data_IF_387960594711
#
_entry.id   IF_387960594711
#
_cell.length_a   1.000
_cell.length_b   1.000
_cell.length_c   1.000
_cell.angle_alpha   90.00
_cell.angle_beta   90.00
_cell.angle_gamma   90.00
#
_symmetry.space_group_name_H-M   'P 1'
#
loop_
_entity.id
_entity.type
_entity.pdbx_description
1 polymer ?
#
# COMPACT_ATOMS: atom_id res chain seq x y z
N UNK A 1 4.27 -2.21 60.99
CA UNK A 1 4.69 -1.64 59.60
C UNK A 1 6.23 -2.06 59.79
N UNK A 2 6.50 -2.56 58.82
CA UNK A 2 7.78 -2.99 58.29
C UNK A 2 7.78 -3.01 56.76
N UNK A 3 8.85 -2.18 56.42
CA UNK A 3 9.04 -1.71 55.03
C UNK A 3 11.06 -2.23 55.46
N UNK A 4 11.13 -3.35 54.05
CA UNK A 4 12.35 -3.58 54.20
C UNK A 4 12.79 -3.22 52.47
N UNK A 5 13.18 -2.34 52.25
CA UNK A 5 13.44 -1.36 50.71
C UNK A 5 14.44 -2.35 49.84
N UNK A 6 14.03 -2.67 49.07
CA UNK A 6 14.96 -3.01 47.70
C UNK A 6 15.57 -2.18 47.25
N UNK A 7 16.91 -3.02 46.55
CA UNK A 7 18.04 -2.16 46.11
C UNK A 7 18.03 -2.59 44.37
N UNK A 8 18.13 -2.37 43.30
CA UNK A 8 17.74 -2.43 42.37
C UNK A 8 19.67 -2.50 41.62
N UNK A 9 19.92 -3.34 41.47
CA UNK A 9 21.72 -3.44 41.20
C UNK A 9 21.53 -3.32 39.95
N UNK A 10 21.92 -1.81 39.05
CA UNK A 10 22.19 -1.87 37.72
C UNK A 10 24.05 -2.38 37.64
N UNK A 11 23.98 -3.31 36.79
CA UNK A 11 25.60 -3.61 36.82
C UNK A 11 25.83 -3.00 35.07
N UNK A 12 26.37 -2.08 35.38
CA UNK A 12 27.14 -1.40 34.22
C UNK A 12 28.20 -1.77 33.33
N UNK A 13 28.08 -2.93 32.43
CA UNK A 13 29.14 -3.76 31.78
C UNK A 13 29.95 -2.73 30.64
N UNK A 14 31.28 -2.36 30.84
CA UNK A 14 32.17 -1.71 30.69
C UNK A 14 32.75 -2.84 29.30
N UNK A 15 32.72 -2.80 27.95
CA UNK A 15 33.14 -3.78 26.73
C UNK A 15 34.94 -2.93 26.77
N UNK A 16 35.97 -3.36 27.17
CA UNK A 16 37.39 -2.86 26.61
C UNK A 16 37.38 -4.01 25.75
N UNK A 17 38.28 -3.45 24.55
CA UNK A 17 39.33 -3.36 23.90
C UNK A 17 39.36 -4.67 22.62
N UNK A 18 39.91 -4.34 21.24
CA UNK A 18 40.77 -5.19 20.71
C UNK A 18 41.26 -3.74 19.67
N UNK A 19 42.59 -3.56 19.63
CA UNK A 19 43.63 -2.76 19.02
C UNK A 19 43.88 -3.91 17.77
N UNK A 20 43.49 -2.80 16.55
CA UNK A 20 43.69 -3.43 14.95
C UNK A 20 45.08 -3.07 14.76
N UNK A 21 46.36 -4.50 14.45
CA UNK A 21 47.42 -3.88 14.14
C UNK A 21 46.99 -3.17 12.35
N UNK A 22 47.25 -1.95 12.52
CA UNK A 22 48.13 -1.45 11.30
C UNK A 22 49.07 -2.47 10.14
N UNK A 23 47.90 -3.25 8.90
CA UNK A 23 48.99 -3.18 7.94
C UNK A 23 48.39 -2.30 7.23
N UNK A 24 48.59 -2.36 6.16
CA UNK A 24 48.93 -1.04 5.10
C UNK A 24 48.61 -2.36 4.13
N UNK A 25 47.66 -2.55 3.15
CA UNK A 25 48.09 -3.30 2.00
C UNK A 25 47.70 -1.65 0.85
N UNK A 26 48.33 -1.09 0.63
CA UNK A 26 48.82 -0.28 -0.23
C UNK A 26 49.06 -0.37 -1.52
N UNK A 27 47.95 -1.60 -2.07
CA UNK A 27 47.44 -1.68 -4.19
C UNK A 27 46.86 -2.66 -3.98
N UNK A 28 45.52 -2.01 -4.51
CA UNK A 28 44.32 -2.25 -4.89
C UNK A 28 42.95 -1.55 -4.88
N UNK A 29 42.77 -0.46 -4.99
CA UNK A 29 41.94 0.54 -4.82
C UNK A 29 41.35 0.61 -5.90
N UNK A 30 41.23 0.20 -6.96
CA UNK A 30 41.51 0.68 -8.76
C UNK A 30 39.80 -0.34 -8.68
N UNK A 31 39.69 -1.07 -8.42
CA UNK A 31 38.83 -2.45 -9.92
C UNK A 31 37.83 -2.89 -8.09
N UNK A 32 37.61 -2.13 -6.47
CA UNK A 32 36.15 -2.53 -6.24
C UNK A 32 35.35 -1.49 -6.26
N UNK A 33 36.28 -0.17 -5.87
CA UNK A 33 35.55 1.02 -6.38
C UNK A 33 34.41 1.06 -7.32
N UNK A 34 35.27 0.58 -8.78
CA UNK A 34 34.39 0.58 -10.08
C UNK A 34 32.94 -0.59 -10.03
N UNK A 35 33.42 -1.17 -8.82
CA UNK A 35 31.94 -2.78 -8.90
C UNK A 35 31.19 -1.84 -7.98
N UNK A 36 31.31 -1.17 -7.08
CA UNK A 36 30.28 -0.82 -5.85
C UNK A 36 29.86 0.29 -6.49
N UNK A 37 29.97 1.36 -7.49
CA UNK A 37 29.82 2.28 -7.94
C UNK A 37 28.69 2.01 -9.34
N UNK A 38 29.03 0.55 -10.09
CA UNK A 38 28.42 -0.31 -10.89
C UNK A 38 26.85 -0.94 -9.92
N UNK A 39 27.04 -1.09 -8.77
CA UNK A 39 26.35 -1.75 -8.24
C UNK A 39 25.14 -0.73 -7.52
N UNK A 40 25.84 0.31 -7.55
CA UNK A 40 24.45 1.79 -7.03
C UNK A 40 23.42 2.13 -8.23
N UNK A 41 23.42 1.53 -9.60
CA UNK A 41 22.82 1.78 -10.72
C UNK A 41 21.72 0.52 -10.85
N UNK A 42 20.46 -0.13 -9.98
CA UNK A 42 19.26 0.12 -9.91
C UNK A 42 18.57 -0.19 -8.83
N UNK A 43 19.06 0.17 -7.60
CA UNK A 43 17.63 0.52 -6.65
C UNK A 43 17.05 1.85 -7.04
N UNK A 44 15.82 0.91 -8.14
CA UNK A 44 14.60 2.28 -8.38
C UNK A 44 14.20 2.93 -7.42
N UNK A 45 14.51 4.32 -7.74
CA UNK A 45 13.96 5.14 -6.41
C UNK A 45 12.77 4.92 -5.95
N UNK A 46 12.28 4.40 -4.49
CA UNK A 46 10.90 3.94 -3.85
C UNK A 46 10.21 4.51 -4.09
N UNK A 47 9.40 4.61 -5.69
CA UNK A 47 8.17 4.87 -6.02
C UNK A 47 6.82 5.12 -4.47
N UNK A 48 6.61 6.41 -4.75
CA UNK A 48 5.73 6.91 -3.21
C UNK A 48 4.21 6.27 -3.54
N UNK A 49 3.87 5.36 -4.85
CA UNK A 49 2.92 4.47 -4.99
C UNK A 49 3.35 3.24 -5.50
N UNK A 50 3.85 2.28 -5.16
CA UNK A 50 4.48 1.00 -5.63
C UNK A 50 2.92 0.36 -6.61
N UNK A 51 3.40 -0.17 -7.33
CA UNK A 51 1.97 -1.11 -8.04
C UNK A 51 1.61 -1.98 -7.14
N UNK A 52 0.21 -2.20 -7.09
CA UNK A 52 -0.08 -3.34 -6.10
C UNK A 52 -0.08 -4.57 -6.27
N UNK A 53 0.13 -4.96 -7.78
CA UNK A 53 0.27 -6.32 -8.72
C UNK A 53 1.95 -6.61 -8.01
N UNK A 54 2.70 -5.58 -7.80
CA UNK A 54 4.42 -5.82 -7.30
C UNK A 54 4.20 -6.58 -5.43
N UNK A 55 3.18 -6.09 -4.78
CA UNK A 55 3.19 -6.36 -3.57
C UNK A 55 2.25 -7.71 -3.35
N UNK A 56 0.82 -7.78 -3.83
CA UNK A 56 -0.36 -8.60 -3.29
C UNK A 56 -0.49 -8.91 -4.64
N UNK A 57 -1.01 -10.23 -4.46
CA UNK A 57 -2.47 -10.68 -5.23
C UNK A 57 -3.52 -10.45 -5.37
N UNK A 58 -3.79 -9.58 -6.20
CA UNK A 58 -5.19 -8.50 -6.59
C UNK A 58 -5.94 -9.90 -6.47
N UNK A 59 -6.41 -10.71 -6.89
CA UNK A 59 -7.47 -11.70 -7.59
C UNK A 59 -7.44 -12.38 -6.14
N UNK A 60 -6.65 -12.56 -5.31
CA UNK A 60 -6.60 -13.63 -4.01
C UNK A 60 -6.68 -12.77 -3.16
N UNK A 61 -7.24 -11.47 -2.64
CA UNK A 61 -6.63 -11.03 -1.82
C UNK A 61 -7.43 -11.45 0.47
N UNK A 62 -7.65 -12.58 0.39
CA UNK A 62 -8.78 -13.61 1.22
C UNK A 62 -7.34 -14.00 2.12
N UNK A 63 -6.32 -14.27 1.38
CA UNK A 63 -5.19 -14.66 1.93
C UNK A 63 -4.13 -13.74 2.64
N UNK A 64 -4.75 -12.46 2.28
CA UNK A 64 -3.58 -11.54 3.54
C UNK A 64 -4.23 -10.77 4.89
N UNK A 65 -3.61 -10.94 5.80
CA UNK A 65 -4.24 -10.14 6.65
C UNK A 65 -4.56 -8.73 6.72
N UNK A 66 -5.43 -7.50 7.41
CA UNK A 66 -5.82 -6.84 7.52
C UNK A 66 -4.38 -5.83 7.37
N UNK A 67 -3.33 -6.09 8.26
CA UNK A 67 -2.39 -5.55 8.74
C UNK A 67 -1.75 -5.62 7.32
N UNK A 68 -1.66 -5.95 6.49
CA UNK A 68 -0.65 -5.98 5.16
C UNK A 68 -1.51 -5.05 4.24
N UNK A 69 -3.16 -4.73 4.46
CA UNK A 69 -3.91 -3.97 3.71
C UNK A 69 -3.58 -2.63 3.96
N UNK A 70 -2.99 -1.99 5.03
CA UNK A 70 -2.61 -0.73 4.98
C UNK A 70 -1.26 -0.27 4.65
N UNK A 71 -1.24 0.18 3.51
CA UNK A 71 0.14 0.87 2.38
C UNK A 71 -0.80 1.65 1.55
N UNK A 72 0.37 2.71 0.79
CA UNK A 72 0.39 3.16 -0.63
C UNK A 72 0.27 2.42 -1.66
N UNK A 73 -0.36 2.36 -2.61
CA UNK A 73 -0.64 1.46 -4.05
C UNK A 73 -1.14 2.49 -4.96
N UNK A 74 -0.46 2.07 -5.85
CA UNK A 74 -1.69 2.31 -7.28
C UNK A 74 -1.95 1.50 -7.91
N UNK A 75 -3.50 0.97 -7.76
CA UNK A 75 -4.22 0.28 -8.49
C UNK A 75 -3.95 0.61 -9.94
N UNK A 76 -3.37 0.20 -10.62
CA UNK A 76 -3.11 0.19 -12.57
C UNK A 76 -4.44 -0.99 -12.75
N UNK A 77 -5.13 0.29 -13.74
CA UNK A 77 -6.06 -0.14 -14.85
C UNK A 77 -7.08 -1.25 -14.24
N UNK A 78 -8.10 -0.65 -13.29
CA UNK A 78 -8.95 -1.47 -12.62
C UNK A 78 -10.16 -1.10 -13.48
N UNK A 79 -10.92 -2.12 -13.43
CA UNK A 79 -12.36 -2.11 -13.96
C UNK A 79 -13.44 -1.41 -12.94
N UNK A 80 -14.19 -0.98 -13.94
CA UNK A 80 -15.34 -0.05 -12.95
C UNK A 80 -16.56 -0.88 -13.28
N UNK A 81 -16.70 -1.33 -11.70
CA UNK A 81 -17.80 -2.35 -11.45
C UNK A 81 -19.25 -1.69 -11.69
N UNK A 82 -18.89 -0.94 -10.62
CA UNK A 82 -20.02 0.45 -10.28
C UNK A 82 -19.77 1.50 -9.78
N UNK A 83 -20.51 2.74 -9.87
CA UNK A 83 -20.26 3.88 -9.42
C UNK A 83 -21.75 4.51 -9.21
N UNK A 84 -21.41 5.19 -8.30
CA UNK A 84 -22.22 6.80 -7.99
C UNK A 84 -21.86 8.13 -8.09
N UNK A 85 -22.36 8.66 -8.75
CA UNK A 85 -22.06 10.29 -9.02
C UNK A 85 -22.35 10.84 -7.55
N UNK A 86 -22.13 11.41 -6.93
CA UNK A 86 -22.18 12.49 -5.35
C UNK A 86 -22.23 13.51 -6.31
N UNK A 87 -23.06 14.19 -5.03
CA UNK A 87 -23.70 15.74 -5.20
C UNK A 87 -22.31 17.00 -5.44
N UNK A 88 -21.15 16.76 -5.04
CA UNK A 88 -19.84 16.74 -4.96
C UNK A 88 -18.55 17.15 -5.92
N UNK A 89 -19.40 16.30 -6.95
CA UNK A 89 -18.95 15.61 -8.29
C UNK A 89 -17.93 14.95 -7.72
N UNK A 90 -17.59 14.21 -6.74
CA UNK A 90 -17.11 13.17 -6.48
C UNK A 90 -17.81 11.73 -6.96
N UNK A 91 -16.92 10.63 -7.06
CA UNK A 91 -17.95 9.63 -7.46
C UNK A 91 -17.70 8.16 -6.25
N UNK A 92 -18.32 7.77 -5.80
CA UNK A 92 -18.41 6.27 -5.06
C UNK A 92 -18.23 4.94 -6.03
N UNK A 93 -16.94 4.83 -6.31
CA UNK A 93 -16.36 3.35 -7.28
C UNK A 93 -16.66 1.84 -6.62
N UNK A 94 -16.95 1.09 -7.16
CA UNK A 94 -16.74 -0.19 -6.81
C UNK A 94 -15.90 -0.45 -8.07
N UNK A 95 -14.59 -1.03 -8.13
CA UNK A 95 -13.59 -1.59 -8.49
C UNK A 95 -13.18 -3.29 -8.60
N UNK A 96 -12.79 -3.29 -9.59
CA UNK A 96 -12.61 -5.10 -9.77
C UNK A 96 -11.08 -5.15 -9.98
N UNK A 97 -9.49 -6.06 -10.18
CA UNK A 97 -8.52 -5.84 -10.66
C UNK A 97 -9.25 -6.46 -12.62
N UNK A 98 -9.78 -7.11 -12.47
CA UNK A 98 -10.13 -7.73 -14.26
C UNK A 98 -12.03 -7.79 -13.96
N UNK A 99 -12.97 -7.73 -15.03
CA UNK A 99 -14.17 -7.63 -15.40
C UNK A 99 -14.67 -9.01 -14.85
N UNK A 100 -13.95 -10.06 -14.44
CA UNK A 100 -15.02 -11.78 -14.50
C UNK A 100 -14.51 -11.36 -12.88
N UNK A 101 -13.34 -10.95 -12.25
CA UNK A 101 -12.97 -10.74 -10.36
C UNK A 101 -14.04 -10.48 -10.10
N UNK A 102 -14.38 -11.47 -8.31
CA UNK A 102 -15.04 -11.65 -7.35
C UNK A 102 -14.33 -10.67 -6.49
N UNK A 103 -13.50 -9.97 -6.50
CA UNK A 103 -12.46 -9.34 -5.32
C UNK A 103 -12.69 -8.22 -5.79
N UNK A 104 -13.32 -7.18 -4.77
CA UNK A 104 -13.91 -5.42 -5.06
C UNK A 104 -12.94 -4.78 -3.94
N UNK A 105 -12.71 -3.74 -4.55
CA UNK A 105 -12.38 -2.47 -4.37
C UNK A 105 -13.24 -1.70 -4.06
N UNK A 106 -13.05 -0.61 -2.92
CA UNK A 106 -14.27 0.82 -2.69
C UNK A 106 -13.14 1.65 -2.60
N UNK A 107 -13.58 2.53 -3.20
CA UNK A 107 -13.36 4.66 -2.92
C UNK A 107 -14.08 5.06 -3.06
N UNK A 108 -13.77 6.43 -3.05
CA UNK A 108 -14.34 7.28 -3.39
C UNK A 108 -13.29 9.01 -4.40
N UNK A 109 -13.61 9.20 -5.22
CA UNK A 109 -12.48 9.90 -5.79
C UNK A 109 -13.59 11.33 -6.25
N UNK A 110 -12.41 12.31 -6.43
CA UNK A 110 -13.08 13.59 -7.20
C UNK A 110 -12.52 13.69 -8.76
N UNK A 111 -13.71 13.98 -9.53
CA UNK A 111 -13.60 14.19 -11.12
C UNK A 111 -14.43 15.25 -11.58
N UNK A 112 -13.88 16.28 -11.61
CA UNK A 112 -14.60 17.45 -12.93
C UNK A 112 -14.53 16.34 -14.35
N UNK A 113 -14.04 15.99 -14.52
CA UNK A 113 -14.18 14.65 -16.12
C UNK A 113 -15.68 13.56 -15.44
N UNK A 114 -16.25 12.99 -16.38
CA UNK A 114 -17.28 12.44 -16.11
C UNK A 114 -16.90 11.01 -16.15
N UNK A 115 -16.42 9.87 -14.66
CA UNK A 115 -16.67 8.68 -14.85
C UNK A 115 -17.61 7.65 -15.58
N UNK A 116 -17.30 7.02 -16.16
CA UNK A 116 -18.52 5.74 -16.55
C UNK A 116 -18.27 4.41 -16.09
N UNK A 117 -18.77 3.98 -16.31
CA UNK A 117 -19.32 2.24 -16.07
C UNK A 117 -18.69 1.43 -17.03
N UNK A 118 -17.89 0.38 -16.73
CA UNK A 118 -17.46 -0.70 -17.80
C UNK A 118 -16.49 0.18 -18.40
N UNK A 119 -15.36 0.79 -17.34
CA UNK A 119 -14.25 1.63 -17.91
C UNK A 119 -13.35 1.19 -17.21
N UNK A 120 -11.96 1.42 -17.54
CA UNK A 120 -10.73 0.76 -16.67
C UNK A 120 -10.50 2.34 -15.78
N UNK A 121 -9.71 2.21 -14.80
CA UNK A 121 -9.13 3.28 -13.73
C UNK A 121 -7.80 2.96 -14.01
N UNK A 122 -6.83 4.17 -13.65
CA UNK A 122 -5.84 4.23 -12.58
C UNK A 122 -5.99 5.05 -11.16
N UNK A 123 -5.83 4.69 -10.37
CA UNK A 123 -5.87 5.30 -9.03
C UNK A 123 -4.52 4.93 -7.95
N UNK A 124 -4.16 5.98 -7.64
CA UNK A 124 -2.90 6.05 -6.61
C UNK A 124 -3.59 6.50 -5.28
N UNK A 125 -3.02 5.63 -3.95
CA UNK A 125 -3.98 6.13 -2.94
C UNK A 125 -2.99 5.11 -1.84
N UNK A 126 -3.84 4.75 -0.82
CA UNK A 126 -3.87 4.43 0.66
C UNK A 126 -4.79 3.39 0.90
N UNK A 127 -4.54 1.88 0.59
CA UNK A 127 -5.39 0.65 0.93
C UNK A 127 -5.58 1.00 2.34
N UNK A 128 -6.77 1.24 3.31
CA UNK A 128 -7.17 1.32 4.13
C UNK A 128 -8.30 -0.25 4.55
N UNK A 129 -7.50 -1.14 4.85
CA UNK A 129 -8.31 -2.57 5.02
C UNK A 129 -9.41 -3.07 4.66
N UNK A 130 -10.08 -3.94 4.76
CA UNK A 130 -11.38 -4.59 4.31
C UNK A 130 -12.76 -3.45 5.34
N UNK A 131 -13.65 -3.55 4.19
CA UNK A 131 -14.87 -2.71 4.26
C UNK A 131 -16.13 -3.33 3.83
N UNK A 132 -17.23 -3.59 4.21
CA UNK A 132 -18.45 -3.70 3.87
C UNK A 132 -19.25 -3.32 2.69
N UNK A 133 -19.64 -3.68 1.88
CA UNK A 133 -20.63 -2.95 1.13
C UNK A 133 -21.69 -2.82 1.44
N UNK A 134 -22.61 -2.04 2.71
CA UNK A 134 -23.57 -1.64 3.53
C UNK A 134 -24.92 -1.39 3.11
N UNK A 135 -26.22 -1.13 3.81
CA UNK A 135 -27.27 -1.24 3.18
C UNK A 135 -26.86 0.79 2.88
N UNK A 136 -26.37 1.45 3.70
CA UNK A 136 -26.55 2.89 3.50
C UNK A 136 -25.62 3.00 1.83
N UNK A 137 -24.52 2.30 1.60
CA UNK A 137 -23.93 2.55 0.00
C UNK A 137 -24.95 2.29 -0.92
N UNK A 138 -25.53 0.88 -0.85
CA UNK A 138 -26.87 0.64 -1.45
C UNK A 138 -27.81 1.66 -1.49
N UNK A 139 -28.11 2.39 -0.56
CA UNK A 139 -29.22 3.07 -0.31
C UNK A 139 -28.82 4.90 -1.38
N UNK A 140 -27.25 4.95 -1.45
CA UNK A 140 -26.82 5.97 -1.97
C UNK A 140 -27.17 5.48 -3.60
N UNK A 141 -27.66 4.57 -3.97
CA UNK A 141 -27.35 4.20 -5.27
C UNK A 141 -26.47 3.29 -5.88
N UNK A 142 -25.89 2.25 -5.22
CA UNK A 142 -24.93 1.18 -5.35
C UNK A 142 -25.63 0.83 -5.65
N UNK A 143 -25.83 -0.29 -6.96
CA UNK A 143 -26.54 -1.76 -7.47
C UNK A 143 -26.65 -2.74 -6.10
N UNK A 144 -28.08 -3.12 -5.52
CA UNK A 144 -28.46 -3.39 -4.76
C UNK A 144 -27.49 -5.04 -4.49
N UNK A 145 -27.08 -5.65 -5.99
CA UNK A 145 -26.70 -6.68 -5.80
C UNK A 145 -25.58 -7.17 -5.47
N UNK A 146 -24.81 -5.90 -5.43
CA UNK A 146 -23.25 -5.80 -4.41
C UNK A 146 -23.88 -5.74 -2.97
N UNK A 147 -24.68 -5.64 -2.09
CA UNK A 147 -25.31 -5.45 -0.70
C UNK A 147 -24.28 -6.57 -0.18
N UNK A 148 -23.45 -6.24 0.86
CA UNK A 148 -22.81 -7.23 1.75
C UNK A 148 -21.47 -8.05 1.52
N UNK A 149 -21.22 -7.76 0.02
CA UNK A 149 -19.74 -8.11 -0.40
C UNK A 149 -18.35 -7.37 0.35
N UNK A 150 -17.87 -8.41 0.62
CA UNK A 150 -16.27 -7.70 1.17
C UNK A 150 -15.62 -7.01 0.19
N UNK A 151 -14.88 -5.68 0.76
CA UNK A 151 -14.60 -4.93 -0.37
C UNK A 151 -13.10 -4.67 0.09
N UNK A 152 -11.94 -4.11 -0.13
CA UNK A 152 -11.21 -3.47 -0.15
C UNK A 152 -11.00 -2.04 0.07
N UNK A 153 -11.07 -1.22 0.97
CA UNK A 153 -11.06 0.10 1.26
C UNK A 153 -9.93 0.73 0.65
N UNK A 154 -9.93 2.06 -0.56
CA UNK A 154 -8.77 2.61 -0.55
C UNK A 154 -9.52 4.03 -0.52
N UNK A 155 -8.42 4.89 0.14
CA UNK A 155 -8.61 6.04 0.16
C UNK A 155 -7.28 6.73 -0.56
N UNK A 156 -8.16 7.49 -1.61
CA UNK A 156 -7.62 7.46 -3.01
C UNK A 156 -7.01 9.33 -2.82
N UNK A 157 -5.96 9.17 -3.50
CA UNK A 157 -5.48 10.52 -3.22
C UNK A 157 -4.89 11.08 -4.68
N UNK A 158 -4.88 10.44 -6.01
CA UNK A 158 -4.78 10.87 -7.04
C UNK A 158 -5.43 10.21 -7.98
N UNK A 159 -5.84 10.49 -9.28
CA UNK A 159 -6.97 9.71 -10.60
C UNK A 159 -5.53 9.85 -11.72
N UNK A 160 -5.08 8.56 -12.05
CA UNK A 160 -4.62 8.69 -13.51
C UNK A 160 -5.34 8.50 -14.51
N UNK A 161 -5.28 7.50 -15.49
CA UNK A 161 -6.10 7.24 -16.65
C UNK A 161 -7.39 6.26 -16.25
N UNK A 162 -8.16 7.52 -17.43
CA UNK A 162 -9.16 6.53 -17.03
C UNK A 162 -9.97 6.55 -18.70
N UNK A 163 -10.29 5.14 -19.29
CA UNK A 163 -10.29 4.81 -20.47
C UNK A 163 -12.07 4.20 -20.80
#
# INVERSE_FOLDING_TARGET
MNRKRTAFLTSLTLLMISSINSHNPLKNVSTLEIQAKKTKNKLKPNKRYPSINDKLDVVSMDQYSNSILFMNVTLENFYIKSLIKNNDQSYSLLLTPIKTSNQYFFTTVYSIQGIKRNNYITIQGFLNGRTKIDQNKINFGLNSKYSEIKAISLLTDNIGSID
#
